data_IF_360843691498
#
_entry.id   IF_360843691498
#
_cell.length_a   1.000
_cell.length_b   1.000
_cell.length_c   1.000
_cell.angle_alpha   90.00
_cell.angle_beta   90.00
_cell.angle_gamma   90.00
#
_symmetry.space_group_name_H-M   'P 1'
#
loop_
_entity.id
_entity.type
_entity.pdbx_description
1 polymer ?
#
# COMPACT_ATOMS: atom_id res chain seq x y z
N UNK A 1 0.76 4.17 -12.21
CA UNK A 1 0.83 2.84 -11.81
C UNK A 1 1.09 1.31 -12.64
N UNK A 2 0.57 1.42 -13.71
CA UNK A 2 1.15 0.35 -14.86
C UNK A 2 2.48 0.32 -15.19
N UNK A 3 3.09 1.88 -15.69
CA UNK A 3 4.61 2.02 -15.70
C UNK A 3 5.58 1.63 -14.56
N UNK A 4 4.97 1.48 -13.48
CA UNK A 4 5.56 1.26 -12.04
C UNK A 4 5.80 -0.51 -11.95
N UNK A 5 4.36 -1.05 -12.15
CA UNK A 5 4.28 -2.69 -12.61
C UNK A 5 5.22 -3.06 -13.67
N UNK A 6 5.31 -2.44 -15.07
CA UNK A 6 6.50 -2.64 -15.79
C UNK A 6 7.86 -2.56 -15.90
N UNK A 7 8.24 -1.64 -14.55
CA UNK A 7 10.09 -1.11 -14.10
C UNK A 7 10.34 -1.88 -12.92
N UNK A 8 8.85 -2.79 -12.03
CA UNK A 8 9.80 -3.60 -10.60
C UNK A 8 10.93 -4.67 -10.91
N UNK A 9 11.74 -4.74 -10.20
CA UNK A 9 12.79 -5.17 -9.85
C UNK A 9 12.86 -6.56 -9.90
N UNK A 10 11.60 -6.57 -9.41
CA UNK A 10 11.28 -8.25 -8.77
C UNK A 10 10.12 -8.26 -9.97
N UNK A 11 9.72 -9.56 -10.19
CA UNK A 11 8.57 -10.32 -10.77
C UNK A 11 7.73 -10.86 -9.27
N UNK A 12 8.08 -11.11 -8.28
CA UNK A 12 7.01 -11.38 -7.31
C UNK A 12 6.70 -10.27 -6.73
N UNK A 13 6.64 -8.74 -7.04
CA UNK A 13 6.28 -7.70 -6.67
C UNK A 13 4.74 -7.34 -7.30
N UNK A 14 3.48 -7.26 -6.51
CA UNK A 14 2.56 -6.69 -6.39
C UNK A 14 1.92 -5.39 -6.51
N UNK A 15 1.41 -4.50 -6.91
CA UNK A 15 0.50 -3.40 -7.19
C UNK A 15 -1.07 -3.76 -7.11
N UNK A 16 -1.40 -3.07 -5.99
CA UNK A 16 -3.22 -3.56 -5.84
C UNK A 16 -3.97 -2.38 -5.69
N UNK A 17 -5.19 -2.77 -5.96
CA UNK A 17 -6.62 -1.80 -5.21
C UNK A 17 -7.27 -2.76 -4.78
N UNK A 18 -7.48 -2.73 -3.67
CA UNK A 18 -8.78 -3.14 -2.93
C UNK A 18 -9.80 -2.16 -2.33
N UNK A 19 -11.38 -2.46 -2.70
CA UNK A 19 -12.30 -1.82 -2.15
C UNK A 19 -12.65 -2.02 -1.19
N UNK A 20 -12.81 -1.01 -0.11
CA UNK A 20 -13.18 -1.46 0.96
C UNK A 20 -14.62 -0.44 1.03
N UNK A 21 -15.85 -1.07 1.02
CA UNK A 21 -17.22 -1.74 0.55
C UNK A 21 -18.07 -2.57 1.85
N UNK A 22 -19.37 -2.73 1.01
CA UNK A 22 -20.31 -3.75 2.23
C UNK A 22 -20.69 -3.42 3.35
N UNK A 23 -20.64 -4.44 4.22
CA UNK A 23 -20.66 -4.23 5.83
C UNK A 23 -19.53 -3.20 6.74
N UNK A 24 -18.53 -3.68 6.54
CA UNK A 24 -17.39 -3.04 6.41
C UNK A 24 -17.56 -1.62 6.74
N UNK A 25 -18.09 -0.88 6.07
CA UNK A 25 -18.01 0.62 5.40
C UNK A 25 -19.45 1.19 5.69
N UNK A 26 -20.43 0.37 6.47
CA UNK A 26 -21.20 0.75 7.36
C UNK A 26 -21.13 1.09 8.60
N UNK A 27 -20.16 1.03 9.31
CA UNK A 27 -20.03 0.92 10.79
C UNK A 27 -19.24 2.13 10.51
N UNK A 28 -19.55 3.10 11.90
CA UNK A 28 -19.17 4.66 12.50
C UNK A 28 -17.40 4.30 12.79
N UNK A 29 -16.94 5.50 12.18
CA UNK A 29 -15.22 5.06 12.30
C UNK A 29 -15.00 4.86 14.07
N UNK A 30 -15.46 5.66 14.55
CA UNK A 30 -15.35 5.70 16.03
C UNK A 30 -16.05 4.63 16.88
N UNK A 31 -16.22 3.39 15.91
CA UNK A 31 -16.99 2.51 16.81
C UNK A 31 -15.77 1.28 17.21
N UNK A 32 -14.77 1.74 16.27
CA UNK A 32 -13.75 0.77 16.38
C UNK A 32 -11.91 1.11 16.47
N UNK A 33 -11.18 0.75 16.84
CA UNK A 33 -9.77 1.39 16.60
C UNK A 33 -9.74 1.68 15.46
N UNK A 34 -10.06 0.86 14.30
CA UNK A 34 -10.04 0.78 12.67
C UNK A 34 -10.99 2.32 12.16
N UNK A 35 -10.33 3.32 11.66
CA UNK A 35 -10.96 4.61 11.15
C UNK A 35 -11.19 4.15 10.15
N UNK A 36 -10.99 3.91 9.09
CA UNK A 36 -11.33 4.06 7.65
C UNK A 36 -12.04 3.06 7.27
N UNK A 37 -13.43 3.66 7.22
CA UNK A 37 -14.60 2.91 6.97
C UNK A 37 -15.25 3.46 5.47
N UNK A 38 -14.49 4.68 5.28
CA UNK A 38 -15.40 5.49 4.25
C UNK A 38 -15.01 4.12 2.85
N UNK A 39 -16.33 4.52 1.69
CA UNK A 39 -16.16 3.22 0.17
C UNK A 39 -14.75 4.36 -0.29
N UNK A 40 -13.72 3.48 -0.43
CA UNK A 40 -12.70 4.42 -0.72
C UNK A 40 -11.87 3.00 -1.29
N UNK A 41 -11.16 2.95 -1.89
CA UNK A 41 -9.77 1.92 -2.12
C UNK A 41 -8.76 2.16 -1.28
N UNK A 42 -8.31 0.86 -0.58
CA UNK A 42 -6.75 0.62 -0.03
C UNK A 42 -6.21 0.84 -1.67
N UNK A 43 -4.57 1.72 -1.50
CA UNK A 43 -3.49 1.00 -2.25
C UNK A 43 -2.46 0.67 -1.57
N UNK A 44 -2.22 -0.87 -2.13
CA UNK A 44 -1.44 -1.74 -1.55
C UNK A 44 -0.34 -2.08 -2.61
N UNK A 45 1.20 -1.59 -2.31
CA UNK A 45 2.30 -2.22 -2.66
C UNK A 45 2.71 -3.35 -2.45
N UNK A 46 2.56 -4.48 -2.47
CA UNK A 46 3.78 -5.73 -1.97
C UNK A 46 5.00 -6.02 -2.60
N UNK A 47 6.20 -5.18 -1.94
CA UNK A 47 7.38 -5.81 -2.96
C UNK A 47 7.77 -7.13 -1.83
N UNK A 48 8.39 -8.16 -2.84
CA UNK A 48 8.96 -9.32 -2.61
C UNK A 48 10.13 -9.59 -3.51
N UNK A 49 11.34 -10.62 -3.13
CA UNK A 49 12.46 -10.27 -3.37
C UNK A 49 12.87 -11.68 -2.87
N UNK A 50 13.37 -12.82 -3.41
CA UNK A 50 14.42 -14.31 -2.90
C UNK A 50 15.44 -13.69 -2.39
N UNK A 51 16.46 -12.93 -3.18
CA UNK A 51 18.10 -12.66 -2.47
C UNK A 51 17.98 -11.48 -1.66
N UNK A 52 18.74 -11.81 -0.43
CA UNK A 52 18.56 -10.22 0.40
C UNK A 52 19.18 -9.26 -0.01
N UNK A 53 20.18 -9.47 -1.19
CA UNK A 53 21.17 -9.07 -1.78
C UNK A 53 20.63 -7.81 -2.26
N UNK A 54 19.25 -7.85 -3.11
CA UNK A 54 17.96 -7.22 -3.80
C UNK A 54 17.16 -5.85 -3.21
N UNK A 55 17.66 -6.05 -1.73
CA UNK A 55 16.62 -5.06 -0.82
C UNK A 55 16.68 -4.01 -1.28
N UNK A 56 17.57 -3.13 -1.55
CA UNK A 56 17.70 -1.65 -1.52
C UNK A 56 17.16 -1.58 -2.70
N UNK A 57 17.46 -2.29 -3.97
CA UNK A 57 16.20 -1.78 -5.24
C UNK A 57 15.20 -1.66 -4.69
N UNK A 58 14.37 -3.27 -4.34
CA UNK A 58 13.08 -3.40 -4.16
C UNK A 58 12.71 -2.12 -3.50
N UNK A 59 13.55 -1.50 -2.36
CA UNK A 59 13.02 -0.76 -1.38
C UNK A 59 13.00 0.60 -2.30
N UNK A 60 14.11 0.71 -2.34
CA UNK A 60 13.94 2.00 -3.01
C UNK A 60 12.89 2.20 -4.49
N UNK A 61 13.15 1.29 -5.06
CA UNK A 61 11.83 1.15 -6.10
C UNK A 61 10.18 1.80 -5.39
N UNK A 62 9.96 0.83 -4.40
CA UNK A 62 8.65 0.78 -3.83
C UNK A 62 8.08 2.54 -3.03
N UNK A 63 9.32 2.64 -2.83
CA UNK A 63 9.49 4.28 -2.25
C UNK A 63 9.02 5.24 -3.02
N UNK A 64 9.55 4.88 -4.20
CA UNK A 64 9.15 5.65 -5.54
C UNK A 64 7.94 5.74 -6.49
N UNK A 65 7.50 4.33 -6.10
CA UNK A 65 6.16 4.38 -6.34
C UNK A 65 4.87 4.88 -5.72
N UNK A 66 5.56 4.78 -4.20
CA UNK A 66 4.09 5.29 -3.27
C UNK A 66 4.51 7.09 -3.29
N UNK A 67 5.53 7.29 -3.37
CA UNK A 67 5.94 8.85 -3.84
C UNK A 67 5.31 9.21 -4.79
N UNK A 68 5.21 8.55 -5.77
CA UNK A 68 4.33 9.44 -6.95
C UNK A 68 2.42 9.03 -6.96
N UNK A 69 2.04 8.09 -5.74
CA UNK A 69 0.83 8.24 -5.66
C UNK A 69 0.21 8.78 -4.70
N UNK A 70 1.11 9.64 -3.56
CA UNK A 70 0.87 10.09 -2.74
C UNK A 70 -0.46 11.14 -3.05
N UNK A 71 -0.35 12.12 -4.24
CA UNK A 71 -1.68 13.04 -4.96
C UNK A 71 -2.46 12.32 -4.52
N UNK A 72 -2.81 11.02 -4.84
CA UNK A 72 -4.18 10.64 -5.01
C UNK A 72 -4.29 9.85 -3.89
N UNK A 73 -3.35 9.74 -2.93
CA UNK A 73 -3.67 9.17 -1.84
C UNK A 73 -4.37 10.73 -0.35
N UNK A 74 -5.44 9.58 0.65
CA UNK A 74 -6.02 10.82 1.60
C UNK A 74 -4.66 10.47 2.73
N UNK A 75 -4.70 11.66 3.43
CA UNK A 75 -3.88 11.38 4.31
C UNK A 75 -4.06 10.39 5.83
N UNK A 76 -3.32 9.63 5.11
CA UNK A 76 -2.60 8.47 6.40
C UNK A 76 -2.65 8.15 7.50
N UNK A 77 -2.91 7.17 8.04
CA UNK A 77 -2.31 7.02 9.91
C UNK A 77 -1.08 6.07 9.53
N UNK A 78 -0.42 6.87 9.83
CA UNK A 78 1.32 6.00 10.16
C UNK A 78 1.04 5.06 11.51
N UNK A 79 1.03 3.65 10.76
CA UNK A 79 0.77 2.21 12.15
C UNK A 79 2.44 2.12 12.35
N UNK A 80 3.05 2.90 13.24
CA UNK A 80 4.69 2.17 13.59
C UNK A 80 4.88 0.75 14.05
N UNK A 81 4.07 -0.06 13.42
CA UNK A 81 3.82 -1.18 14.49
C UNK A 81 5.23 -2.33 13.43
N UNK A 82 5.49 -1.94 12.54
CA UNK A 82 7.01 -2.75 11.53
C UNK A 82 8.14 -2.45 12.32
N UNK A 83 8.70 -2.59 13.41
CA UNK A 83 9.57 -2.27 13.76
C UNK A 83 9.79 -3.50 15.17
N UNK A 84 10.34 -4.58 15.31
CA UNK A 84 10.55 -5.94 15.85
C UNK A 84 11.14 -6.75 15.17
#
# INVERSE_FOLDING_TARGET
>A
MLEFGATSPSPYTGIGLQQMTGVASRVDARATAFAHRDRQYDFLIVSQWEDPADADGNVAWTRRCFEAMTPYLKEGVEDHSAEK
#
